data_IF_216056663446
#
_entry.id   IF_216056663446
#
_cell.length_a   1.000
_cell.length_b   1.000
_cell.length_c   1.000
_cell.angle_alpha   90.00
_cell.angle_beta   90.00
_cell.angle_gamma   90.00
#
_symmetry.space_group_name_H-M   'P 1'
#
loop_
_entity.id
_entity.type
_entity.pdbx_description
1 polymer ?
#
# COMPACT_ATOMS: atom_id res chain seq x y z
N UNK A 1 -1.94 4.12 -20.01
CA UNK A 1 -2.74 2.97 -20.61
C UNK A 1 -1.46 2.00 -20.68
N UNK A 2 -1.27 2.33 -22.09
CA UNK A 2 -1.07 1.13 -22.65
C UNK A 2 0.56 0.50 -22.24
N UNK A 3 1.67 1.78 -21.81
CA UNK A 3 2.88 1.43 -21.59
C UNK A 3 2.97 0.99 -19.89
N UNK A 4 1.68 1.22 -19.20
CA UNK A 4 1.72 0.41 -18.09
C UNK A 4 1.36 -1.13 -17.96
N UNK A 5 0.71 -1.08 -19.08
CA UNK A 5 -0.16 -2.95 -19.32
C UNK A 5 1.28 -3.70 -20.23
N UNK A 6 1.85 -3.10 -20.76
CA UNK A 6 2.82 -3.84 -21.43
C UNK A 6 4.04 -3.96 -20.53
N UNK A 7 4.41 -3.05 -19.70
CA UNK A 7 5.97 -3.12 -18.51
C UNK A 7 4.92 -4.36 -17.30
N UNK A 8 3.87 -3.86 -17.29
CA UNK A 8 3.05 -5.21 -16.32
C UNK A 8 3.43 -6.70 -16.43
N UNK A 9 2.74 -6.73 -17.80
CA UNK A 9 2.46 -8.25 -18.46
C UNK A 9 4.00 -8.71 -18.82
N UNK A 10 5.15 -7.63 -19.19
CA UNK A 10 6.80 -8.58 -19.16
C UNK A 10 7.23 -8.85 -18.00
N UNK A 11 6.61 -8.03 -17.12
CA UNK A 11 7.51 -8.38 -15.36
C UNK A 11 6.58 -9.77 -14.61
N UNK A 12 5.38 -9.80 -15.31
CA UNK A 12 4.75 -10.87 -14.73
C UNK A 12 5.41 -11.84 -15.25
N UNK A 13 5.11 -12.20 -17.02
CA UNK A 13 5.90 -12.94 -17.65
C UNK A 13 7.45 -13.68 -17.22
N UNK A 14 8.47 -12.52 -16.65
CA UNK A 14 9.70 -12.62 -16.09
C UNK A 14 9.27 -13.06 -14.87
N UNK A 15 8.87 -12.85 -13.98
CA UNK A 15 8.34 -13.45 -12.60
C UNK A 15 7.88 -15.12 -12.78
N UNK A 16 6.56 -15.05 -13.78
CA UNK A 16 6.30 -16.59 -13.51
C UNK A 16 7.04 -17.92 -14.12
N UNK A 17 7.59 -17.12 -15.39
CA UNK A 17 9.04 -17.75 -16.07
C UNK A 17 9.98 -18.18 -15.27
N UNK A 18 10.53 -17.12 -14.35
CA UNK A 18 11.55 -18.02 -13.64
C UNK A 18 11.26 -18.59 -12.51
N UNK A 19 10.29 -18.71 -11.65
CA UNK A 19 9.36 -19.36 -10.78
C UNK A 19 8.94 -20.69 -11.36
N UNK A 20 8.64 -20.50 -12.27
CA UNK A 20 8.43 -21.96 -13.26
C UNK A 20 9.87 -23.10 -13.26
N UNK A 21 11.19 -22.37 -14.19
CA UNK A 21 12.64 -22.98 -13.91
C UNK A 21 12.33 -23.44 -12.23
N UNK A 22 12.57 -22.44 -11.45
CA UNK A 22 13.04 -22.50 -9.94
C UNK A 22 12.69 -23.82 -9.83
N UNK A 23 10.90 -24.28 -9.93
CA UNK A 23 9.98 -24.94 -9.67
C UNK A 23 10.72 -26.39 -10.34
N UNK A 24 11.19 -26.48 -11.46
CA UNK A 24 11.87 -27.20 -12.03
C UNK A 24 13.09 -28.39 -11.42
N UNK A 25 14.05 -26.63 -11.48
CA UNK A 25 15.74 -27.01 -11.59
C UNK A 25 16.13 -27.56 -9.94
N UNK A 26 15.05 -26.59 -8.96
CA UNK A 26 15.49 -26.44 -7.54
C UNK A 26 14.12 -27.47 -6.57
N UNK A 27 13.65 -28.68 -7.70
CA UNK A 27 12.55 -29.37 -6.71
C UNK A 27 13.72 -30.34 -6.04
N UNK A 28 13.51 -30.92 -5.41
CA UNK A 28 13.69 -32.14 -4.68
C UNK A 28 14.88 -31.90 -3.48
N UNK A 29 15.13 -30.63 -3.33
CA UNK A 29 15.77 -30.08 -1.95
C UNK A 29 17.32 -29.37 -2.76
N UNK A 30 17.89 -29.75 -4.61
CA UNK A 30 18.77 -28.88 -5.13
C UNK A 30 18.87 -27.50 -4.53
N UNK A 31 20.32 -27.16 -4.58
CA UNK A 31 20.75 -26.20 -4.35
C UNK A 31 21.86 -25.62 -5.09
N UNK A 32 21.45 -24.73 -6.15
CA UNK A 32 22.72 -23.82 -6.85
C UNK A 32 23.28 -23.33 -6.46
N UNK A 33 24.64 -23.13 -6.16
CA UNK A 33 25.59 -22.11 -5.42
C UNK A 33 26.15 -21.32 -6.65
N UNK A 34 25.75 -19.86 -6.56
CA UNK A 34 26.00 -18.77 -7.75
C UNK A 34 27.20 -18.04 -7.22
N UNK A 35 27.28 -17.52 -6.24
CA UNK A 35 28.59 -17.07 -5.32
C UNK A 35 28.58 -17.42 -4.42
N UNK A 36 29.91 -17.84 -4.00
CA UNK A 36 30.21 -18.74 -2.71
C UNK A 36 29.77 -18.07 -1.80
N UNK A 37 28.69 -18.18 -0.93
CA UNK A 37 28.46 -17.54 0.52
C UNK A 37 27.63 -16.42 0.25
N UNK A 38 27.26 -15.61 -0.64
CA UNK A 38 26.37 -14.70 -0.66
C UNK A 38 25.04 -14.88 -1.51
N UNK A 39 25.33 -15.93 -2.78
CA UNK A 39 23.73 -15.44 -3.64
C UNK A 39 24.18 -17.60 -4.27
N UNK A 40 22.77 -17.66 -3.79
CA UNK A 40 22.36 -19.33 -3.87
C UNK A 40 21.01 -19.24 -4.46
N UNK A 41 20.64 -20.66 -5.36
CA UNK A 41 19.18 -20.89 -5.53
C UNK A 41 18.84 -21.91 -4.76
N UNK A 42 17.44 -21.48 -3.95
CA UNK A 42 17.10 -22.98 -3.44
C UNK A 42 15.91 -22.62 -3.06
N UNK A 43 14.99 -23.71 -3.41
CA UNK A 43 13.35 -23.28 -3.83
C UNK A 43 12.69 -23.37 -2.01
N UNK A 44 11.79 -22.21 -1.86
CA UNK A 44 11.28 -22.03 -0.63
C UNK A 44 9.49 -21.45 -1.44
N UNK A 45 8.88 -22.16 0.04
CA UNK A 45 7.40 -21.72 -0.34
C UNK A 45 7.51 -20.59 0.85
N UNK A 46 7.79 -19.82 0.22
CA UNK A 46 7.53 -18.35 1.71
C UNK A 46 6.04 -18.29 2.09
N UNK A 47 4.97 -18.26 2.91
CA UNK A 47 3.96 -18.03 3.68
C UNK A 47 4.00 -16.20 3.49
N UNK A 48 5.05 -15.17 3.16
CA UNK A 48 5.13 -13.72 3.69
C UNK A 48 5.85 -13.27 4.57
N UNK A 49 6.27 -14.20 5.45
CA UNK A 49 6.84 -13.75 6.87
C UNK A 49 8.41 -14.12 6.73
N UNK A 50 9.28 -14.10 6.08
CA UNK A 50 10.44 -13.57 5.75
C UNK A 50 11.09 -13.25 7.17
N UNK A 51 10.21 -12.57 7.86
CA UNK A 51 10.60 -11.90 9.41
C UNK A 51 9.85 -12.31 10.46
N UNK A 52 8.94 -13.51 10.33
CA UNK A 52 8.42 -14.15 11.59
C UNK A 52 7.23 -14.05 11.66
N UNK A 53 6.60 -12.45 11.21
CA UNK A 53 6.16 -11.67 12.01
C UNK A 53 4.48 -11.96 11.60
N UNK A 54 4.22 -12.96 10.25
CA UNK A 54 2.93 -12.90 9.82
C UNK A 54 2.84 -14.38 9.06
N UNK A 55 3.69 -15.47 10.00
CA UNK A 55 3.35 -16.64 9.41
C UNK A 55 1.89 -17.73 9.60
N UNK A 56 0.99 -17.04 10.33
CA UNK A 56 -0.43 -17.36 10.51
C UNK A 56 -1.32 -16.90 9.49
N UNK A 57 -1.06 -15.59 9.23
CA UNK A 57 -1.72 -14.41 8.64
C UNK A 57 -1.47 -13.95 7.23
N UNK A 58 -1.44 -15.58 6.28
CA UNK A 58 -1.51 -15.16 4.94
C UNK A 58 -2.33 -14.77 4.17
N UNK A 59 -3.55 -14.74 4.62
CA UNK A 59 -5.10 -14.37 4.39
C UNK A 59 -4.69 -12.65 4.22
N UNK A 60 -4.19 -11.90 5.22
CA UNK A 60 -3.59 -10.82 5.27
C UNK A 60 -3.03 -10.00 4.19
N UNK A 61 -1.97 -10.64 3.98
CA UNK A 61 -1.18 -10.57 3.09
C UNK A 61 -1.88 -10.69 1.92
N UNK A 62 -2.27 -11.56 1.33
CA UNK A 62 -3.09 -11.91 0.04
C UNK A 62 -3.91 -10.95 0.07
N UNK A 63 -4.98 -10.66 0.99
CA UNK A 63 -6.11 -9.08 0.79
C UNK A 63 -4.84 -7.79 0.50
N UNK A 64 -3.79 -7.71 0.91
CA UNK A 64 -2.96 -6.93 0.89
C UNK A 64 -2.30 -6.57 -0.30
N UNK A 65 -1.95 -7.94 -0.57
CA UNK A 65 -1.49 -7.48 -1.86
C UNK A 65 -2.39 -7.56 -3.41
N UNK A 66 -3.69 -7.87 -2.92
CA UNK A 66 -4.49 -7.74 -4.16
C UNK A 66 -5.03 -6.09 -4.03
N UNK A 67 -5.40 -5.53 -3.00
CA UNK A 67 -5.47 -3.74 -2.83
C UNK A 67 -4.03 -3.63 -2.86
N UNK A 68 -3.40 -3.34 -3.23
CA UNK A 68 -2.08 -2.93 -4.00
C UNK A 68 -2.59 -3.17 -5.48
N UNK A 69 -2.44 -4.38 -5.76
CA UNK A 69 -2.69 -4.54 -7.18
C UNK A 69 -3.81 -2.97 -8.02
N UNK A 70 -4.56 -2.94 -7.14
CA UNK A 70 -6.23 -2.36 -7.39
C UNK A 70 -5.54 -0.75 -7.31
N UNK A 71 -4.78 -0.50 -6.33
CA UNK A 71 -4.74 1.18 -6.23
C UNK A 71 -3.36 1.12 -7.11
N UNK A 72 -2.73 0.78 -7.48
CA UNK A 72 -1.59 0.51 -8.49
C UNK A 72 -2.06 0.87 -9.85
N UNK A 73 -3.15 -0.03 -10.57
CA UNK A 73 -3.64 -0.09 -11.67
C UNK A 73 -4.80 1.14 -11.72
N UNK A 74 -5.24 1.80 -10.49
CA UNK A 74 -6.16 3.10 -10.32
C UNK A 74 -5.19 4.04 -10.57
N UNK A 75 -4.03 4.26 -9.66
CA UNK A 75 -2.75 5.29 -9.83
C UNK A 75 -2.86 5.16 -11.28
N UNK A 76 -2.39 4.29 -12.48
CA UNK A 76 -1.64 4.20 -13.26
C UNK A 76 -2.64 4.93 -14.29
N UNK A 77 -4.17 5.01 -14.00
CA UNK A 77 -5.10 5.47 -14.97
C UNK A 77 -5.28 6.99 -14.61
N UNK A 78 -4.68 7.53 -13.54
CA UNK A 78 -4.77 8.83 -13.12
C UNK A 78 -3.23 10.02 -13.54
N UNK A 79 -2.45 9.10 -13.64
CA UNK A 79 -1.19 9.50 -14.55
C UNK A 79 -0.82 9.91 -15.91
N UNK A 80 -0.79 10.90 -16.48
CA UNK A 80 -0.13 10.94 -17.76
C UNK A 80 1.13 11.00 -18.26
N UNK A 81 2.37 10.79 -16.93
CA UNK A 81 3.58 10.38 -17.13
C UNK A 81 3.62 9.14 -17.28
N UNK A 82 4.79 8.93 -19.05
CA UNK A 82 5.23 7.89 -18.75
C UNK A 82 6.33 6.93 -18.04
N UNK A 83 6.99 7.90 -17.59
CA UNK A 83 7.86 7.49 -15.84
C UNK A 83 7.12 6.80 -15.11
N UNK A 84 6.29 7.62 -14.51
CA UNK A 84 4.86 7.38 -13.56
C UNK A 84 4.54 5.49 -14.38
N UNK A 85 3.99 5.98 -14.87
CA UNK A 85 3.51 4.42 -16.10
C UNK A 85 4.21 3.28 -15.79
N UNK A 86 5.80 3.46 -16.23
CA UNK A 86 6.76 2.23 -16.38
C UNK A 86 6.96 1.77 -14.90
N UNK A 87 6.88 2.69 -13.70
CA UNK A 87 7.26 2.14 -12.39
C UNK A 87 5.99 1.58 -11.87
N UNK A 88 5.06 2.41 -12.27
CA UNK A 88 4.00 1.54 -11.51
C UNK A 88 3.24 0.31 -12.33
N UNK A 89 3.57 0.38 -13.54
CA UNK A 89 3.32 -1.12 -14.20
C UNK A 89 4.67 -1.86 -13.57
N UNK A 90 6.12 -1.69 -13.06
CA UNK A 90 6.70 -2.84 -12.81
C UNK A 90 6.41 -3.08 -11.72
N UNK A 91 6.00 -2.22 -10.68
CA UNK A 91 5.31 -2.53 -9.29
C UNK A 91 4.24 -3.84 -9.22
N UNK A 92 2.97 -3.33 -10.10
CA UNK A 92 2.17 -3.91 -10.36
C UNK A 92 2.40 -5.54 -10.90
N UNK A 93 3.00 -5.90 -12.12
CA UNK A 93 3.92 -7.19 -12.33
C UNK A 93 4.01 -7.34 -11.43
N UNK A 94 4.93 -6.75 -10.67
CA UNK A 94 5.78 -7.70 -9.07
C UNK A 94 4.34 -8.34 -8.17
N UNK A 95 3.87 -7.53 -7.65
CA UNK A 95 3.09 -7.76 -6.51
C UNK A 95 1.76 -8.34 -7.21
N UNK A 96 1.24 -8.34 -8.92
CA UNK A 96 0.87 -9.40 -8.82
C UNK A 96 1.25 -10.76 -9.27
N UNK A 97 2.51 -10.64 -9.73
CA UNK A 97 3.09 -12.13 -10.00
C UNK A 97 3.00 -12.59 -8.37
N UNK A 98 3.48 -12.31 -7.21
CA UNK A 98 3.29 -12.61 -5.99
C UNK A 98 1.73 -13.05 -5.40
N UNK A 99 0.82 -12.11 -5.93
CA UNK A 99 -0.21 -12.11 -5.96
C UNK A 99 -0.78 -13.63 -6.54
N UNK A 100 -0.60 -13.78 -7.81
CA UNK A 100 -0.85 -14.86 -8.67
C UNK A 100 -0.42 -16.67 -8.01
N UNK A 101 0.53 -16.55 -7.67
CA UNK A 101 1.29 -17.72 -6.41
C UNK A 101 0.60 -18.19 -4.92
N UNK A 102 0.19 -16.55 -4.68
CA UNK A 102 -0.98 -16.88 -3.28
C UNK A 102 -2.10 -17.54 -3.75
N UNK A 103 -2.66 -17.48 -5.05
CA UNK A 103 -4.55 -17.67 -5.38
C UNK A 103 -3.89 -18.95 -5.81
N UNK A 104 -2.89 -19.20 -6.36
CA UNK A 104 -2.83 -20.77 -7.39
C UNK A 104 -1.97 -21.82 -6.13
N UNK A 105 -1.56 -21.45 -5.30
CA UNK A 105 -1.13 -22.53 -4.75
C UNK A 105 -1.59 -21.90 -3.10
N UNK A 106 -2.96 -21.41 -3.01
CA UNK A 106 -4.19 -21.72 -1.77
C UNK A 106 -4.28 -22.98 -1.48
N UNK A 107 -4.69 -23.58 -0.30
CA UNK A 107 -5.42 -24.82 -0.11
C UNK A 107 -6.98 -24.16 0.52
N UNK A 108 -7.25 -22.97 1.29
CA UNK A 108 -7.97 -22.38 1.59
C UNK A 108 -8.42 -21.05 0.52
N UNK A 109 -9.31 -20.05 1.38
CA UNK A 109 -9.48 -18.89 0.87
C UNK A 109 -8.39 -18.01 1.61
N UNK A 110 -7.37 -17.55 0.42
CA UNK A 110 -6.12 -16.47 0.53
C UNK A 110 -4.89 -17.09 1.39
N UNK A 111 -5.16 -18.43 1.83
CA UNK A 111 -3.88 -19.19 2.15
C UNK A 111 -2.97 -19.53 1.92
N UNK A 112 -2.49 -19.10 0.58
CA UNK A 112 -1.80 -19.69 -0.55
C UNK A 112 -0.30 -18.97 -0.46
N UNK A 113 0.81 -19.28 -0.63
CA UNK A 113 2.10 -18.98 -0.39
C UNK A 113 2.74 -18.69 -1.65
N UNK A 114 3.80 -17.83 -1.39
CA UNK A 114 5.15 -17.46 -2.73
C UNK A 114 5.84 -18.18 -3.01
N UNK A 115 6.78 -18.22 -4.37
CA UNK A 115 7.56 -19.52 -4.76
C UNK A 115 8.91 -18.27 -5.02
N UNK A 116 9.54 -18.79 -3.40
CA UNK A 116 10.73 -18.25 -3.50
C UNK A 116 11.92 -18.80 -4.01
N UNK A 117 13.08 -18.38 -4.37
CA UNK A 117 14.06 -18.94 -4.64
C UNK A 117 15.31 -18.35 -4.70
N UNK A 118 15.73 -17.30 -5.02
CA UNK A 118 16.74 -16.62 -4.41
C UNK A 118 17.03 -15.94 -3.27
N UNK A 119 18.01 -16.75 -2.54
CA UNK A 119 18.78 -16.30 -1.36
C UNK A 119 20.16 -15.59 -1.67
N UNK A 120 19.90 -14.18 -0.90
CA UNK A 120 20.32 -13.48 -0.49
C UNK A 120 21.39 -13.90 0.64
N UNK A 121 21.28 -14.65 1.17
CA UNK A 121 21.94 -14.77 2.98
C UNK A 121 21.33 -14.54 4.01
N UNK A 122 20.20 -13.74 4.00
CA UNK A 122 19.46 -13.24 4.80
C UNK A 122 18.00 -13.03 4.37
N UNK A 123 17.84 -12.82 3.47
CA UNK A 123 16.23 -13.20 2.90
C UNK A 123 16.59 -14.53 1.80
N UNK A 124 15.21 -14.90 1.25
CA UNK A 124 15.09 -15.84 0.35
C UNK A 124 13.71 -14.87 -0.03
N UNK A 125 14.09 -14.34 -1.63
CA UNK A 125 12.83 -13.67 -2.76
C UNK A 125 12.98 -14.88 -4.43
N UNK A 126 11.98 -13.70 -4.89
CA UNK A 126 12.03 -14.00 -6.33
C UNK A 126 11.84 -12.88 -6.72
N UNK A 127 11.48 -13.19 -8.36
CA UNK A 127 12.00 -11.66 -9.64
C UNK A 127 10.90 -10.56 -9.17
N UNK A 128 10.09 -11.03 -8.77
CA UNK A 128 9.02 -10.00 -8.49
C UNK A 128 9.33 -9.18 -7.20
N UNK A 129 10.25 -9.67 -6.59
CA UNK A 129 10.73 -8.89 -5.63
C UNK A 129 11.35 -7.55 -5.54
N UNK A 130 12.48 -8.31 -6.72
CA UNK A 130 13.52 -7.28 -7.57
C UNK A 130 12.72 -6.29 -8.09
N UNK A 131 11.75 -6.88 -8.61
CA UNK A 131 11.01 -5.80 -9.79
C UNK A 131 9.99 -4.53 -8.60
N UNK A 132 10.01 -5.32 -7.63
CA UNK A 132 9.35 -4.08 -6.28
C UNK A 132 10.08 -3.12 -5.95
N UNK A 133 11.33 -3.43 -5.67
CA UNK A 133 12.04 -2.88 -5.06
C UNK A 133 12.79 -2.06 -6.45
N UNK A 134 12.98 -2.46 -7.28
CA UNK A 134 13.69 -1.34 -8.46
C UNK A 134 12.08 -0.41 -8.73
N UNK A 135 11.08 -0.57 -8.30
CA UNK A 135 10.37 0.29 -8.75
C UNK A 135 10.05 1.30 -7.51
N UNK A 136 10.17 1.06 -6.60
CA UNK A 136 10.37 1.82 -4.86
C UNK A 136 11.39 2.47 -4.86
N UNK A 137 12.62 2.30 -5.76
CA UNK A 137 13.92 3.27 -5.66
C UNK A 137 13.69 3.93 -7.05
N UNK A 138 12.32 3.71 -7.57
CA UNK A 138 12.31 4.48 -9.06
C UNK A 138 11.55 5.67 -8.67
N UNK A 139 10.31 5.42 -7.97
CA UNK A 139 9.44 6.39 -7.53
C UNK A 139 10.06 7.34 -6.46
N UNK A 140 10.98 6.79 -5.65
CA UNK A 140 11.82 7.83 -4.73
C UNK A 140 12.67 8.57 -5.71
N UNK A 141 13.27 7.77 -6.62
CA UNK A 141 13.76 8.86 -7.31
C UNK A 141 13.27 9.90 -8.40
N UNK A 142 12.11 9.73 -8.84
CA UNK A 142 11.02 10.57 -9.26
C UNK A 142 9.88 12.09 -8.56
N UNK A 143 10.02 11.02 -7.26
CA UNK A 143 9.54 12.23 -6.36
C UNK A 143 11.16 13.71 -6.16
N UNK A 144 11.81 12.86 -5.96
CA UNK A 144 13.21 13.92 -5.58
C UNK A 144 13.42 14.54 -7.13
N UNK A 145 13.12 14.21 -8.33
CA UNK A 145 13.17 15.27 -9.01
C UNK A 145 11.84 15.81 -9.47
N UNK A 146 11.33 15.95 -8.98
CA UNK A 146 10.03 16.45 -8.70
C UNK A 146 9.34 16.51 -10.08
N UNK A 147 8.88 15.08 -10.30
CA UNK A 147 8.98 14.71 -11.77
C UNK A 147 6.82 14.50 -11.51
N UNK A 148 6.39 15.31 -12.00
CA UNK A 148 4.97 15.62 -11.77
C UNK A 148 3.92 14.56 -11.98
N UNK A 149 3.41 13.30 -11.17
CA UNK A 149 2.40 12.38 -11.40
C UNK A 149 1.17 13.13 -12.39
N UNK A 150 0.59 14.09 -12.32
CA UNK A 150 -0.19 14.68 -13.49
C UNK A 150 0.31 15.58 -14.17
N UNK A 151 0.16 16.28 -15.04
CA UNK A 151 0.62 17.35 -15.67
C UNK A 151 -0.81 18.28 -15.11
N UNK A 152 -0.27 19.84 -15.18
CA UNK A 152 -1.29 20.34 -14.21
C UNK A 152 -1.87 20.59 -12.75
N UNK A 153 -1.68 19.72 -11.98
CA UNK A 153 -1.62 20.01 -10.44
C UNK A 153 -0.51 20.61 -10.08
N UNK A 154 0.57 20.95 -10.81
CA UNK A 154 1.26 21.61 -9.77
C UNK A 154 1.71 23.45 -10.19
N UNK A 155 0.59 23.63 -10.07
CA UNK A 155 -0.06 25.01 -10.28
C UNK A 155 0.79 26.30 -10.46
N UNK A 156 2.19 26.46 -10.10
CA UNK A 156 3.07 27.05 -10.26
C UNK A 156 3.02 27.68 -11.47
N UNK A 157 1.97 28.38 -12.38
CA UNK A 157 2.14 29.16 -13.95
C UNK A 157 3.25 30.59 -12.95
N UNK A 158 4.74 30.27 -13.25
CA UNK A 158 5.33 31.89 -13.02
C UNK A 158 4.02 32.90 -13.62
N UNK A 159 3.86 33.77 -12.47
CA UNK A 159 3.19 34.66 -12.49
C UNK A 159 3.59 35.54 -14.17
N UNK A 160 3.53 35.77 -15.00
CA UNK A 160 4.06 36.59 -15.94
C UNK A 160 4.56 38.00 -14.87
N UNK A 161 5.96 38.45 -15.50
CA UNK A 161 6.30 39.83 -14.88
C UNK A 161 5.65 40.90 -15.47
N UNK A 162 4.66 41.06 -16.98
CA UNK A 162 3.86 41.54 -17.29
C UNK A 162 2.58 41.94 -16.36
N UNK A 163 2.40 41.21 -15.55
CA UNK A 163 1.30 40.98 -14.46
C UNK A 163 1.63 41.89 -13.62
N UNK A 164 2.86 41.70 -13.05
CA UNK A 164 2.84 43.14 -11.90
C UNK A 164 3.20 43.88 -12.36
N UNK A 165 3.58 44.42 -13.62
CA UNK A 165 3.66 46.28 -14.23
C UNK A 165 2.10 46.06 -14.69
N UNK A 166 1.27 45.52 -15.03
CA UNK A 166 -0.20 46.13 -15.08
C UNK A 166 -0.46 46.36 -14.20
N UNK A 167 -0.49 45.95 -12.85
CA UNK A 167 -1.37 46.31 -11.49
C UNK A 167 -0.74 47.32 -10.98
N UNK A 168 0.25 48.36 -10.89
CA UNK A 168 1.30 49.41 -11.14
C UNK A 168 0.72 50.93 -11.26
N UNK A 169 0.13 50.26 -12.57
CA UNK A 169 0.54 51.53 -13.36
C UNK A 169 -1.29 52.33 -13.57
N UNK A 170 -2.26 52.10 -12.87
CA UNK A 170 -3.65 53.26 -13.07
C UNK A 170 -4.40 52.76 -11.85
N UNK A 171 -4.31 53.96 -10.99
CA UNK A 171 -5.29 54.49 -9.87
C UNK A 171 -5.08 53.76 -8.30
N UNK A 172 -5.06 54.58 -7.15
CA UNK A 172 -4.93 53.78 -5.82
C UNK A 172 -5.82 53.04 -5.64
N UNK A 173 -5.90 52.47 -4.63
CA UNK A 173 -6.30 51.06 -3.89
C UNK A 173 -7.66 51.39 -3.89
N UNK A 174 -8.83 50.54 -4.35
CA UNK A 174 -9.80 49.97 -3.66
C UNK A 174 -10.09 48.88 -3.14
N UNK A 175 -9.94 48.49 -1.41
CA UNK A 175 -10.14 47.21 -1.27
C UNK A 175 -10.41 46.04 -1.56
N UNK A 176 -10.49 45.27 -2.16
CA UNK A 176 -11.20 44.09 -2.90
C UNK A 176 -11.77 43.34 -1.62
N UNK A 177 -13.22 43.25 -1.44
CA UNK A 177 -13.98 42.38 -0.25
C UNK A 177 -13.37 41.25 -0.17
N UNK A 178 -13.52 40.58 0.94
CA UNK A 178 -13.13 39.39 1.42
C UNK A 178 -14.22 38.30 0.50
N UNK A 179 -13.35 37.44 0.43
CA UNK A 179 -14.46 36.06 -0.40
C UNK A 179 -14.90 35.64 0.77
N UNK A 180 -15.75 35.44 1.20
CA UNK A 180 -17.20 34.79 2.11
C UNK A 180 -16.55 33.04 2.18
N UNK A 181 -16.20 33.00 3.21
CA UNK A 181 -15.99 31.42 3.45
C UNK A 181 -17.31 30.78 3.51
N UNK A 182 -17.57 29.87 2.37
CA UNK A 182 -18.90 29.08 2.27
C UNK A 182 -18.40 27.76 3.37
N UNK A 183 -18.77 28.01 4.26
CA UNK A 183 -18.52 26.37 5.43
C UNK A 183 -19.59 25.69 5.11
N UNK A 184 -19.75 24.53 4.78
CA UNK A 184 -20.52 23.23 4.81
C UNK A 184 -21.74 23.42 6.61
N UNK A 185 -22.70 23.61 6.48
CA UNK A 185 -23.32 23.67 7.30
C UNK A 185 -23.56 22.78 8.59
N UNK A 186 -23.02 23.12 10.20
CA UNK A 186 -23.42 21.98 10.91
C UNK A 186 -24.87 22.59 11.44
N UNK A 187 -25.57 22.10 11.23
CA UNK A 187 -27.28 21.72 11.34
C UNK A 187 -27.20 21.38 13.11
N UNK A 188 -27.37 22.74 13.91
CA UNK A 188 -27.80 22.39 15.48
C UNK A 188 -29.23 22.95 15.21
N UNK A 189 -29.85 22.67 15.42
CA UNK A 189 -31.38 22.61 15.53
C UNK A 189 -31.75 22.79 17.35
N UNK A 190 -31.45 23.92 18.03
CA UNK A 190 -32.30 23.97 19.37
C UNK A 190 -33.02 24.99 19.11
N UNK A 191 -34.32 24.68 19.94
CA UNK A 191 -35.50 25.35 20.33
C UNK A 191 -37.04 24.30 20.68
N UNK A 192 -37.76 24.24 21.86
CA UNK A 192 -37.58 24.54 23.08
C UNK A 192 -38.90 24.22 23.47
N UNK A 193 -39.19 23.64 24.67
CA UNK A 193 -40.78 23.20 25.20
C UNK A 193 -41.27 22.18 24.60
N UNK A 194 -42.00 21.28 25.55
CA UNK A 194 -42.08 21.31 27.25
C UNK A 194 -43.07 19.90 27.27
N UNK A 195 -43.08 19.77 28.89
CA UNK A 195 -43.61 18.75 29.49
C UNK A 195 -42.95 17.66 30.02
N UNK A 196 -42.82 17.44 31.00
CA UNK A 196 -43.18 16.21 32.08
C UNK A 196 -43.45 15.30 31.63
N UNK A 197 -42.50 13.92 31.93
CA UNK A 197 -43.40 12.78 33.07
C UNK A 197 -41.69 12.16 33.52
N UNK A 198 -42.01 11.44 34.51
CA UNK A 198 -41.34 10.37 35.49
C UNK A 198 -41.29 9.12 35.22
N UNK A 199 -39.77 8.77 35.33
CA UNK A 199 -39.38 7.10 35.41
C UNK A 199 -38.22 6.93 35.60
N UNK A 200 -38.02 6.99 37.33
CA UNK A 200 -37.35 5.80 37.78
C UNK A 200 -35.96 5.44 37.68
N UNK A 201 -34.43 5.88 38.29
CA UNK A 201 -33.69 5.55 38.50
C UNK A 201 -34.01 4.95 40.18
N UNK A 202 -33.46 3.51 39.98
CA UNK A 202 -33.28 2.92 41.47
C UNK A 202 -31.85 2.10 41.06
N UNK A 203 -30.62 2.52 41.72
CA UNK A 203 -29.51 2.07 42.02
C UNK A 203 -28.91 2.25 43.17
N UNK A 204 -28.99 1.65 44.23
CA UNK A 204 -28.38 1.88 45.50
C UNK A 204 -27.08 1.37 45.25
N UNK A 205 -25.79 2.08 45.59
CA UNK A 205 -24.75 1.58 46.99
C UNK A 205 -24.94 1.02 47.81
N UNK A 206 -24.20 -0.47 48.21
CA UNK A 206 -23.50 -0.17 49.25
C UNK A 206 -22.85 -1.72 49.72
N UNK A 207 -21.59 -1.31 49.42
CA UNK A 207 -20.19 -2.53 50.80
C UNK A 207 -20.84 -3.41 51.52
N UNK A 208 -19.36 -3.81 51.65
CA UNK A 208 -19.07 -4.96 53.45
C UNK A 208 -18.83 -6.60 52.35
N UNK A 209 -17.95 -6.75 52.74
CA UNK A 209 -16.63 -7.01 53.52
C UNK A 209 -16.90 -8.32 54.41
N UNK A 210 -15.94 -8.96 54.47
CA UNK A 210 -15.74 -10.84 55.26
C UNK A 210 -15.45 -11.82 54.48
N UNK A 211 -14.29 -12.06 54.44
CA UNK A 211 -13.70 -13.33 55.05
C UNK A 211 -13.96 -14.88 53.81
N UNK A 212 -13.32 -15.69 54.17
CA UNK A 212 -13.29 -17.19 54.07
C UNK A 212 -12.12 -18.03 53.29
N UNK A 213 -10.90 -18.45 53.84
CA UNK A 213 -9.93 -19.10 53.64
C UNK A 213 -10.27 -20.97 52.52
N UNK A 214 -9.26 -21.31 52.31
CA UNK A 214 -8.94 -22.41 51.98
C UNK A 214 -7.92 -23.04 51.40
N UNK A 215 -6.91 -23.43 51.03
CA UNK A 215 -5.90 -24.43 51.26
C UNK A 215 -5.61 -25.07 49.58
N UNK A 216 -4.75 -25.75 49.59
CA UNK A 216 -4.26 -25.67 48.37
C UNK A 216 -4.30 -27.28 48.08
N UNK A 217 -3.69 -27.27 47.10
CA UNK A 217 -2.57 -28.94 46.71
C UNK A 217 -1.97 -28.97 45.87
N UNK A 218 -0.86 -29.40 45.46
CA UNK A 218 0.15 -30.44 44.76
C UNK A 218 0.12 -29.65 42.89
#
# INVERSE_FOLDING_TARGET
MAVFAVVAVIVLVLDQGTKAWAKQALSGGNIIEVIPHLLSFVLVRNPGASLGFASGHTWVISILAFVACVLLAYASAQTDSHEWAVLLGTAFGGAAGNLIDRIVYAEHVLDGRVVDFIDYGWSVGNVADIFLTIAGIGVCALVLRGVAFRSGLDGRKPIPAEAYLSATSDEPAEMPAEPSEERPGCVIASTSGSDTDAGKADRPEEDSEVNGRGSGAK
#
